data_IF_604323244511
#
_entry.id   IF_604323244511
#
_cell.length_a   1.000
_cell.length_b   1.000
_cell.length_c   1.000
_cell.angle_alpha   90.00
_cell.angle_beta   90.00
_cell.angle_gamma   90.00
#
_symmetry.space_group_name_H-M   'P 1'
#
loop_
_entity.id
_entity.type
_entity.pdbx_description
1 polymer ?
#
# COMPACT_ATOMS: atom_id res chain seq x y z
N UNK A 1 0.38 0.71 -17.88
CA UNK A 1 0.23 1.75 -17.33
C UNK A 1 -0.90 1.14 -15.80
N UNK A 2 -1.41 0.04 -15.38
CA UNK A 2 -1.05 -0.18 -14.13
C UNK A 2 -0.09 -1.02 -13.30
N UNK A 3 1.11 -1.36 -13.66
CA UNK A 3 2.28 -1.65 -13.82
C UNK A 3 2.69 -0.20 -13.06
N UNK A 4 3.20 0.44 -14.06
CA UNK A 4 3.57 2.22 -13.55
C UNK A 4 2.83 2.53 -11.71
N UNK A 5 1.53 2.00 -11.85
CA UNK A 5 1.08 3.01 -10.29
C UNK A 5 1.26 1.63 -9.39
N UNK A 6 1.72 0.56 -9.78
CA UNK A 6 2.08 -0.63 -8.83
C UNK A 6 3.46 -0.34 -8.67
N UNK A 7 4.65 -0.04 -9.29
CA UNK A 7 5.41 0.56 -8.87
C UNK A 7 5.39 1.62 -8.20
N UNK A 8 4.73 2.70 -8.28
CA UNK A 8 4.53 3.68 -7.25
C UNK A 8 4.46 3.53 -5.95
N UNK A 9 3.39 2.45 -5.95
CA UNK A 9 2.82 1.94 -4.47
C UNK A 9 4.01 1.56 -4.17
N UNK A 10 4.56 0.59 -4.55
CA UNK A 10 5.83 -0.39 -4.02
C UNK A 10 7.20 0.23 -4.02
N UNK A 11 7.66 1.26 -4.37
CA UNK A 11 8.76 2.21 -4.26
C UNK A 11 8.90 3.36 -3.53
N UNK A 12 7.53 4.02 -3.87
CA UNK A 12 7.52 5.47 -3.30
C UNK A 12 7.93 5.12 -1.59
N UNK A 13 8.32 6.07 -0.69
CA UNK A 13 8.48 5.71 0.66
C UNK A 13 7.03 5.61 1.43
N UNK A 14 6.03 6.49 1.13
CA UNK A 14 4.61 6.52 1.50
C UNK A 14 3.89 5.87 0.49
N UNK A 15 4.25 5.40 -0.90
CA UNK A 15 3.42 4.79 -1.79
C UNK A 15 2.47 3.58 -2.20
N UNK A 16 2.51 3.14 -0.44
CA UNK A 16 1.91 1.62 -0.13
C UNK A 16 0.49 2.54 0.72
N UNK A 17 0.17 3.51 1.30
CA UNK A 17 -0.79 3.96 1.91
C UNK A 17 -1.79 4.23 0.91
N UNK A 18 -1.47 4.58 -0.39
CA UNK A 18 -2.81 4.50 -1.55
C UNK A 18 -3.04 3.38 -2.12
N UNK A 19 -4.30 3.72 -2.86
CA UNK A 19 -4.59 2.90 -3.35
C UNK A 19 -4.74 3.60 -5.00
N UNK A 20 -3.69 3.25 -5.91
CA UNK A 20 -4.03 4.20 -7.41
C UNK A 20 -4.71 3.04 -8.43
N UNK A 21 -5.91 3.51 -8.56
CA UNK A 21 -6.64 2.78 -9.72
C UNK A 21 -6.25 3.24 -10.91
N UNK A 22 -6.10 2.14 -12.24
CA UNK A 22 -6.07 2.79 -13.31
C UNK A 22 -7.79 2.32 -14.17
N UNK A 23 -8.74 3.23 -14.88
CA UNK A 23 -9.55 3.00 -15.30
C UNK A 23 -9.66 3.27 -16.73
N UNK A 24 -9.42 2.12 -17.32
CA UNK A 24 -9.29 2.00 -18.95
C UNK A 24 -10.57 2.95 -19.86
N UNK A 25 -10.28 2.87 -21.01
CA UNK A 25 -11.32 3.91 -22.40
C UNK A 25 -12.39 3.31 -22.07
N UNK A 26 -13.09 2.03 -21.82
CA UNK A 26 -14.37 1.47 -21.52
C UNK A 26 -14.84 1.50 -20.03
N UNK A 27 -14.06 2.07 -19.10
CA UNK A 27 -14.76 2.05 -17.53
C UNK A 27 -14.16 1.59 -17.26
N UNK A 28 -13.61 -0.15 -17.23
CA UNK A 28 -12.65 -0.82 -16.94
C UNK A 28 -11.63 -0.51 -15.84
N UNK A 29 -11.75 -0.99 -14.74
CA UNK A 29 -10.78 -1.12 -13.76
C UNK A 29 -9.51 -1.99 -14.06
N UNK A 30 -8.46 -1.64 -14.19
CA UNK A 30 -7.36 -2.75 -14.30
C UNK A 30 -6.77 -3.34 -13.30
N UNK A 31 -6.87 -4.74 -13.24
CA UNK A 31 -6.20 -5.09 -12.28
C UNK A 31 -4.73 -5.85 -11.70
N UNK A 32 -4.35 -5.84 -10.71
CA UNK A 32 -3.17 -5.79 -9.96
C UNK A 32 -2.91 -7.25 -10.51
N UNK A 33 -1.83 -8.05 -10.78
CA UNK A 33 -0.96 -9.27 -10.75
C UNK A 33 -0.71 -10.05 -10.09
N UNK A 34 -0.25 -9.33 -8.89
CA UNK A 34 0.02 -9.83 -7.82
C UNK A 34 -0.64 -9.03 -6.34
N UNK A 35 -0.18 -10.05 -5.21
CA UNK A 35 -1.35 -9.79 -4.18
C UNK A 35 -0.75 -8.17 -3.39
N UNK A 36 -0.90 -7.77 -2.86
CA UNK A 36 -0.46 -6.78 -1.61
C UNK A 36 -0.20 -7.13 -0.83
N UNK A 37 1.39 -6.34 -0.19
CA UNK A 37 2.62 -6.85 1.00
C UNK A 37 1.88 -5.66 1.95
N UNK A 38 1.37 -6.91 2.99
CA UNK A 38 1.26 -5.70 4.54
C UNK A 38 2.24 -4.92 4.76
N UNK A 39 2.03 -3.55 5.42
CA UNK A 39 2.87 -2.51 5.87
C UNK A 39 3.85 -2.77 7.35
N UNK A 40 2.80 -4.09 7.62
CA UNK A 40 3.61 -4.38 9.27
C UNK A 40 4.42 -5.56 8.53
N UNK A 41 4.14 -6.43 8.52
CA UNK A 41 4.62 -8.23 8.39
C UNK A 41 4.94 -8.20 6.83
N UNK A 42 4.71 -7.89 5.97
CA UNK A 42 5.40 -7.76 4.09
C UNK A 42 4.65 -9.38 4.08
N UNK A 43 3.64 -10.31 5.04
CA UNK A 43 3.06 -10.85 3.92
C UNK A 43 1.59 -10.51 3.22
N UNK A 44 0.92 -11.55 3.11
CA UNK A 44 -0.74 -11.17 2.02
C UNK A 44 -1.23 -9.98 2.87
N UNK A 45 -1.78 -8.95 2.43
CA UNK A 45 -2.29 -7.84 3.30
C UNK A 45 -3.82 -8.94 3.29
N UNK A 46 -4.25 -9.06 2.42
CA UNK A 46 -5.96 -9.74 2.45
C UNK A 46 -5.72 -11.10 3.64
N UNK A 47 -5.02 -11.33 4.08
CA UNK A 47 -4.60 -12.33 5.06
C UNK A 47 -4.86 -12.08 6.32
N UNK A 48 -3.69 -10.64 6.44
CA UNK A 48 -3.81 -10.01 7.70
C UNK A 48 -4.98 -9.57 8.03
N UNK A 49 -6.03 -8.96 6.90
CA UNK A 49 -7.07 -7.85 6.90
C UNK A 49 -7.92 -9.26 7.69
N UNK A 50 -8.31 -10.70 6.78
CA UNK A 50 -9.42 -11.24 7.27
C UNK A 50 -8.77 -12.48 8.55
N UNK A 51 -8.04 -12.42 9.08
CA UNK A 51 -7.84 -13.06 10.60
C UNK A 51 -7.72 -11.65 11.68
N UNK A 52 -7.06 -10.78 11.14
CA UNK A 52 -7.02 -9.46 12.12
C UNK A 52 -6.06 -9.77 12.73
N UNK A 53 -4.61 -9.96 12.28
CA UNK A 53 -3.71 -10.54 12.54
C UNK A 53 -2.73 -9.40 13.29
N UNK A 54 -2.94 -7.75 12.69
CA UNK A 54 -3.01 -6.85 13.59
C UNK A 54 -3.35 -6.25 14.15
N UNK A 55 -3.15 -5.51 15.43
CA UNK A 55 -4.72 -4.77 16.10
C UNK A 55 -4.76 -3.25 14.85
N UNK A 56 -5.63 -2.53 15.53
CA UNK A 56 -5.84 -1.06 14.97
C UNK A 56 -4.35 -0.31 15.09
N UNK A 57 -4.70 -0.20 16.57
CA UNK A 57 -3.13 0.27 17.03
C UNK A 57 -1.89 0.13 16.23
N UNK A 58 -0.99 -1.21 16.12
CA UNK A 58 -0.02 -1.22 15.66
C UNK A 58 -0.20 -0.70 13.97
N UNK A 59 -1.31 -1.27 13.29
CA UNK A 59 -1.61 -0.34 12.16
C UNK A 59 -1.30 1.05 11.79
N UNK A 60 -2.00 1.90 12.99
CA UNK A 60 -2.22 3.29 12.92
C UNK A 60 -0.39 3.67 13.42
N UNK A 61 0.05 3.01 14.39
CA UNK A 61 1.53 3.35 14.59
C UNK A 61 2.02 3.41 13.19
N UNK A 62 2.00 1.84 12.59
CA UNK A 62 2.94 1.37 11.69
C UNK A 62 2.86 3.11 10.00
N UNK A 63 1.54 3.49 10.16
CA UNK A 63 1.42 4.43 9.13
C UNK A 63 2.01 5.54 9.63
N UNK A 64 2.02 6.05 11.00
CA UNK A 64 2.41 6.93 11.47
C UNK A 64 3.62 7.21 11.45
N UNK A 65 4.84 5.73 11.99
CA UNK A 65 6.33 6.23 11.77
C UNK A 65 6.08 5.99 9.55
N UNK A 66 5.68 5.72 8.70
CA UNK A 66 6.14 6.14 8.12
C UNK A 66 5.77 7.20 6.99
N UNK A 67 4.80 7.84 7.67
CA UNK A 67 4.60 9.52 7.41
C UNK A 67 5.98 10.36 8.56
N UNK A 68 6.37 10.06 9.11
CA UNK A 68 7.17 10.62 9.87
C UNK A 68 8.86 10.57 9.40
N UNK A 69 9.13 9.52 8.74
CA UNK A 69 10.23 9.00 8.12
C UNK A 69 10.21 9.86 6.95
N UNK A 70 9.14 9.83 6.30
CA UNK A 70 9.00 10.15 4.92
C UNK A 70 9.01 12.67 5.08
N UNK A 71 8.96 12.20 5.93
CA UNK A 71 8.85 14.09 6.34
C UNK A 71 10.16 14.65 6.74
N UNK A 72 10.91 14.00 7.36
CA UNK A 72 12.31 13.69 7.57
C UNK A 72 13.22 13.78 6.56
N UNK A 73 12.51 13.11 5.64
CA UNK A 73 13.43 13.13 4.54
C UNK A 73 13.28 14.15 3.42
N UNK A 74 12.55 15.48 3.51
CA UNK A 74 12.44 16.52 3.01
C UNK A 74 13.45 17.69 3.32
N UNK A 75 14.03 17.33 4.27
CA UNK A 75 15.28 18.31 5.16
C UNK A 75 16.29 18.48 3.85
#
# INVERSE_FOLDING_TARGET
MKDLTTDIEETHPVGRLFDLDVIDINGQKLSRPSFRKCIICGCQAQECARTRKHSVNEMQSKIEEMLMEFDCQKV
#
